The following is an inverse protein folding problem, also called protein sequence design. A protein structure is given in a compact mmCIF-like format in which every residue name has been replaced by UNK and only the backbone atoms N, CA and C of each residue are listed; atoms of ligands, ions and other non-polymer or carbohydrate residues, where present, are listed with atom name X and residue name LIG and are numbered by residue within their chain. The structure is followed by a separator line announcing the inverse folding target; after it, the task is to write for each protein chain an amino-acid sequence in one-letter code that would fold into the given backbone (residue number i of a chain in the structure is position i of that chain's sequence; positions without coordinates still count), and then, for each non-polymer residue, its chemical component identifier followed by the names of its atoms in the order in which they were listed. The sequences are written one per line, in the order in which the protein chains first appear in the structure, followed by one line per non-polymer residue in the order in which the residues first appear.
data_IF_605378584573
#
_entry.id   IF_605378584573
#
_cell.length_a   1.000
_cell.length_b   1.000
_cell.length_c   1.000
_cell.angle_alpha   90.00
_cell.angle_beta   90.00
_cell.angle_gamma   90.00
#
_symmetry.space_group_name_H-M   'P 1'
#
loop_
_entity.id
_entity.type
_entity.pdbx_description
1 polymer ?
#
# COMPACT_ATOMS: atom_id res chain seq x y z
N UNK A 1 30.06 -7.64 -4.07
CA UNK A 1 28.68 -6.71 -3.89
C UNK A 1 29.15 -6.29 -2.85
N UNK A 2 29.48 -5.22 -2.45
CA UNK A 2 29.23 -4.47 -0.62
C UNK A 2 27.35 -4.88 -0.25
N UNK A 3 27.73 -6.03 0.87
CA UNK A 3 26.16 -5.91 1.57
C UNK A 3 25.55 -4.34 1.86
N UNK A 4 24.66 -4.13 1.58
CA UNK A 4 24.31 -2.67 2.44
C UNK A 4 23.86 -2.79 3.43
N UNK A 5 24.49 -1.75 3.80
CA UNK A 5 24.28 -0.98 5.32
C UNK A 5 23.18 -1.37 5.63
N UNK A 6 23.18 -0.95 7.60
CA UNK A 6 21.65 -1.15 7.83
C UNK A 6 20.52 -0.18 7.87
N UNK A 7 21.81 1.15 7.86
CA UNK A 7 21.35 2.75 7.31
C UNK A 7 20.34 2.55 6.16
N UNK A 8 21.13 2.22 4.74
CA UNK A 8 20.33 1.49 3.61
C UNK A 8 18.89 1.06 3.65
N UNK A 9 19.42 -0.19 4.18
CA UNK A 9 17.77 -0.87 4.49
C UNK A 9 16.72 -0.21 4.72
N UNK A 10 17.33 0.21 6.51
CA UNK A 10 16.34 1.42 6.95
C UNK A 10 15.56 2.35 6.08
N UNK A 11 16.50 2.75 5.08
CA UNK A 11 16.22 4.19 4.16
C UNK A 11 15.31 3.56 3.34
N UNK A 12 15.55 2.05 2.50
CA UNK A 12 14.76 1.80 2.05
C UNK A 12 13.12 1.24 1.82
N UNK A 13 13.26 0.94 3.54
CA UNK A 13 11.79 0.79 4.08
C UNK A 13 11.12 1.84 4.38
N UNK A 14 11.66 2.82 4.91
CA UNK A 14 10.92 4.24 5.38
C UNK A 14 10.28 4.83 4.05
N UNK A 15 11.38 5.02 2.63
CA UNK A 15 11.18 5.12 1.26
C UNK A 15 9.95 4.37 0.87
N UNK A 16 9.52 3.01 1.43
CA UNK A 16 8.41 1.84 1.19
C UNK A 16 7.46 2.62 1.96
N UNK A 17 7.34 2.71 3.22
CA UNK A 17 6.35 3.16 3.74
C UNK A 17 5.67 4.74 3.15
N UNK A 18 6.17 5.69 2.99
CA UNK A 18 5.72 7.06 2.21
C UNK A 18 5.19 6.72 1.86
N UNK A 19 5.80 6.41 0.16
CA UNK A 19 5.04 5.41 -1.17
C UNK A 19 3.67 5.10 -0.73
N UNK A 20 3.75 4.51 0.40
CA UNK A 20 2.52 3.05 0.78
C UNK A 20 1.41 4.31 1.46
N UNK A 21 1.63 4.88 2.40
CA UNK A 21 0.92 6.16 3.00
C UNK A 21 0.22 7.13 1.62
N UNK A 22 1.08 7.81 1.27
CA UNK A 22 0.72 8.45 -0.22
C UNK A 22 -0.54 7.96 -0.55
N UNK A 23 -0.34 6.61 -0.72
CA UNK A 23 -1.08 5.75 -2.21
C UNK A 23 -2.80 5.66 -1.95
N UNK A 24 -2.39 5.54 -0.38
CA UNK A 24 -3.44 4.66 0.62
C UNK A 24 -4.27 5.88 0.78
N UNK A 25 -3.24 6.54 1.15
CA UNK A 25 -4.05 8.22 1.55
C UNK A 25 -4.87 8.88 0.37
N UNK A 26 -4.20 8.79 -0.54
CA UNK A 26 -5.11 9.28 -2.03
C UNK A 26 -6.81 9.01 -1.95
N UNK A 27 -6.54 7.45 -2.10
CA UNK A 27 -7.37 6.44 -2.09
C UNK A 27 -8.49 6.81 -1.78
N UNK A 28 -7.70 6.57 -0.21
CA UNK A 28 -9.33 6.77 0.89
C UNK A 28 -9.98 8.58 1.05
N UNK A 29 -9.30 9.26 0.32
CA UNK A 29 -9.51 10.86 -0.01
C UNK A 29 -10.63 10.86 -1.15
N UNK A 30 -9.87 10.05 -2.23
CA UNK A 30 -11.12 10.06 -3.32
C UNK A 30 -12.44 9.26 -3.26
N UNK A 31 -12.28 8.14 -2.01
CA UNK A 31 -13.73 7.30 -2.01
C UNK A 31 -14.27 8.77 -1.01
N UNK A 32 -13.65 9.44 -0.02
CA UNK A 32 -14.19 10.50 1.07
C UNK A 32 -14.82 11.57 -0.17
N UNK A 33 -14.48 12.24 -1.26
CA UNK A 33 -14.36 13.17 -1.93
C UNK A 33 -15.60 12.36 -2.71
N UNK A 34 -15.99 11.29 -3.40
CA UNK A 34 -17.37 10.93 -4.26
C UNK A 34 -18.26 10.97 -3.35
N UNK A 35 -18.13 10.41 -2.02
CA UNK A 35 -19.22 10.53 -0.99
C UNK A 35 -19.53 11.55 -0.84
N UNK A 36 -19.12 12.47 -0.36
CA UNK A 36 -19.59 13.75 -0.41
C UNK A 36 -20.05 14.21 -1.87
N UNK A 37 -19.51 14.25 -2.55
CA UNK A 37 -20.61 14.85 -3.94
C UNK A 37 -21.53 13.71 -4.14
N UNK A 38 -22.04 12.95 -4.13
CA UNK A 38 -22.50 12.33 -3.79
C UNK A 38 -24.29 12.65 -3.16
N UNK A 39 -23.52 13.38 -1.94
CA UNK A 39 -24.64 13.93 -0.76
C UNK A 39 -24.76 15.35 -1.07
N UNK A 40 -24.31 16.05 -2.67
CA UNK A 40 -24.48 16.95 -2.97
C UNK A 40 -23.05 18.50 -1.83
N UNK A 41 -22.39 17.52 -1.48
CA UNK A 41 -21.33 18.39 -0.61
C UNK A 41 -20.44 18.42 -1.30
N UNK A 42 -19.79 19.72 -2.06
CA UNK A 42 -18.47 20.13 -2.78
C UNK A 42 -17.18 20.51 -1.64
N UNK A 43 -17.10 20.51 -0.75
CA UNK A 43 -16.32 20.83 0.75
C UNK A 43 -15.98 19.45 1.64
N UNK A 44 -14.33 19.43 1.43
CA UNK A 44 -14.04 18.11 2.30
C UNK A 44 -13.60 19.12 3.95
N UNK A 45 -13.78 18.53 5.17
CA UNK A 45 -13.90 18.61 5.78
C UNK A 45 -12.06 18.58 6.25
N UNK A 46 -11.24 19.66 6.66
CA UNK A 46 -9.39 19.47 6.85
C UNK A 46 -9.27 18.21 7.97
N UNK A 47 -10.06 18.63 9.10
CA UNK A 47 -10.31 17.64 10.05
C UNK A 47 -9.67 16.20 9.57
N UNK A 48 -11.07 15.92 9.04
CA UNK A 48 -11.32 14.50 8.05
C UNK A 48 -9.51 13.85 7.26
N UNK A 49 -9.56 15.21 6.51
CA UNK A 49 -8.06 14.66 5.86
C UNK A 49 -6.82 14.19 6.48
N UNK A 50 -7.04 15.29 7.73
CA UNK A 50 -5.70 14.93 8.59
C UNK A 50 -5.90 13.64 9.57
N UNK A 51 -6.87 12.98 9.97
CA UNK A 51 -6.82 12.22 10.23
C UNK A 51 -6.75 10.97 9.50
N UNK A 52 -7.12 11.14 7.90
CA UNK A 52 -7.18 9.76 6.97
C UNK A 52 -5.62 9.77 6.79
N UNK A 53 -4.58 10.77 6.84
CA UNK A 53 -3.17 10.83 6.59
C UNK A 53 -2.33 10.35 7.65
N UNK A 54 -2.70 10.80 8.76
CA UNK A 54 -2.14 10.31 9.88
C UNK A 54 -2.27 8.68 10.18
N UNK A 55 -3.81 7.91 9.55
CA UNK A 55 -4.17 6.75 9.98
C UNK A 55 -3.22 6.29 8.61
N UNK A 56 -3.36 6.47 7.08
CA UNK A 56 -2.42 6.36 6.47
C UNK A 56 -1.20 6.00 6.77
N UNK A 57 -0.53 6.45 6.83
CA UNK A 57 1.33 6.54 8.03
C UNK A 57 0.83 5.06 9.26
N UNK A 58 0.26 5.76 10.47
CA UNK A 58 0.31 4.30 10.96
C UNK A 58 -0.43 2.93 10.30
N UNK A 59 -0.99 2.74 9.50
CA UNK A 59 -1.42 1.70 8.86
C UNK A 59 -0.47 0.97 8.28
N UNK A 60 0.72 2.16 7.21
CA UNK A 60 2.22 1.96 6.50
C UNK A 60 2.92 1.01 7.60
N UNK A 61 2.94 1.58 8.48
CA UNK A 61 3.92 1.61 9.57
C UNK A 61 3.84 0.31 10.26
N UNK A 62 2.26 -0.13 10.69
CA UNK A 62 1.73 -1.47 11.01
C UNK A 62 2.38 -2.43 9.79
N UNK A 63 2.06 -1.51 8.53
CA UNK A 63 2.35 -3.08 7.56
C UNK A 63 3.93 -3.42 7.42
N UNK A 64 4.88 -2.38 7.14
CA UNK A 64 6.08 -2.52 7.15
C UNK A 64 6.65 -3.34 8.38
N UNK A 65 6.01 -2.89 9.37
CA UNK A 65 6.95 -3.73 10.76
C UNK A 65 6.68 -4.80 11.28
N UNK A 66 4.96 -4.80 11.04
CA UNK A 66 4.57 -5.62 11.98
C UNK A 66 3.72 -7.15 11.31
N UNK A 67 3.28 -6.56 10.08
CA UNK A 67 2.46 -7.58 8.84
C UNK A 67 3.50 -8.25 8.51
N UNK A 68 5.45 -7.93 8.63
CA UNK A 68 5.86 -8.28 7.44
C UNK A 68 5.91 -8.01 5.85
N UNK A 69 5.98 -6.72 5.47
CA UNK A 69 5.87 -6.67 4.46
C UNK A 69 4.56 -7.21 3.37
N UNK A 70 3.59 -7.72 3.98
CA UNK A 70 2.61 -8.75 3.07
C UNK A 70 2.23 -8.22 1.60
N UNK A 71 2.71 -7.36 1.40
CA UNK A 71 2.48 -6.92 -0.17
C UNK A 71 3.39 -7.15 -0.83
N UNK A 72 5.00 -7.13 -0.40
CA UNK A 72 5.38 -7.77 -1.03
C UNK A 72 5.64 -9.71 -1.23
N UNK A 73 4.87 -9.97 -0.59
CA UNK A 73 5.08 -11.34 -0.55
C UNK A 73 4.69 -12.11 -2.11
N UNK A 74 5.38 -13.01 -1.96
CA UNK A 74 5.18 -13.98 -3.10
C UNK A 74 3.88 -14.67 -3.48
N UNK A 75 3.28 -15.10 -2.54
CA UNK A 75 1.90 -15.57 -2.99
C UNK A 75 0.86 -14.92 -1.66
N UNK A 76 -0.08 -15.01 -2.16
CA UNK A 76 -1.46 -14.61 -1.69
C UNK A 76 -1.42 -16.19 -0.36
N UNK A 77 -0.83 -15.96 0.35
CA UNK A 77 -0.74 -17.05 1.63
C UNK A 77 -2.30 -16.55 2.80
N UNK A 78 -2.36 -17.35 2.97
CA UNK A 78 -3.99 -17.28 4.62
C UNK A 78 -3.38 -16.12 5.36
N UNK A 79 -1.46 -15.82 5.69
CA UNK A 79 -1.13 -14.83 6.63
C UNK A 79 -1.32 -13.33 5.69
N UNK A 80 -1.73 -13.37 4.47
CA UNK A 80 -1.12 -12.28 3.80
C UNK A 80 -2.88 -11.76 3.75
N UNK A 81 -4.01 -12.56 3.48
CA UNK A 81 -4.96 -12.57 3.45
C UNK A 81 -5.92 -11.91 4.53
N UNK A 82 -4.98 -11.94 6.10
CA UNK A 82 -5.19 -11.90 6.76
C UNK A 82 -4.62 -10.54 7.46
N UNK A 83 -3.38 -10.18 7.14
CA UNK A 83 -3.02 -8.75 6.86
C UNK A 83 -3.83 -7.47 6.43
N UNK A 84 -4.48 -7.81 5.34
CA UNK A 84 -5.28 -7.15 4.38
C UNK A 84 -6.76 -7.13 5.25
N UNK A 85 -7.32 -8.13 5.70
CA UNK A 85 -8.37 -8.17 6.52
C UNK A 85 -8.06 -7.43 8.13
N UNK A 86 -7.17 -7.42 8.88
CA UNK A 86 -6.97 -6.40 9.78
C UNK A 86 -6.20 -5.10 9.40
N UNK A 87 -5.69 -4.78 8.48
CA UNK A 87 -5.65 -3.16 7.79
C UNK A 87 -7.20 -2.63 7.38
N UNK A 88 -7.47 -3.14 6.99
CA UNK A 88 -9.32 -2.58 6.25
C UNK A 88 -10.10 -2.77 7.22
N UNK A 89 -9.94 -3.41 8.45
CA UNK A 89 -10.82 -3.68 9.75
C UNK A 89 -10.34 -2.36 10.46
N UNK A 90 -9.32 -1.76 10.46
CA UNK A 90 -8.67 -0.56 11.47
C UNK A 90 -9.30 0.71 10.45
N UNK A 91 -9.40 0.62 9.56
CA UNK A 91 -9.86 1.67 8.41
C UNK A 91 -11.01 1.79 8.47
N UNK A 92 -11.74 0.70 8.67
CA UNK A 92 -13.42 0.79 9.00
C UNK A 92 -13.84 1.34 10.22
N UNK A 93 -13.02 0.79 11.07
CA UNK A 93 -13.07 1.21 13.09
C UNK A 93 -12.66 2.33 12.90
N UNK A 94 -11.87 3.58 12.36
CA UNK A 94 -11.24 4.45 12.63
C UNK A 94 -12.15 5.32 11.83
N UNK A 95 -12.64 4.92 10.73
CA UNK A 95 -13.64 5.88 10.08
C UNK A 95 -15.23 5.93 10.30
N UNK A 96 -15.65 5.15 11.14
CA UNK A 96 -16.42 4.77 12.07
C UNK A 96 -16.64 5.93 13.23
N UNK A 97 -15.16 5.41 13.95
CA UNK A 97 -15.26 6.84 15.11
C UNK A 97 -15.02 8.03 14.68
N UNK A 98 -14.26 8.34 13.85
CA UNK A 98 -14.21 9.28 13.30
C UNK A 98 -15.31 10.20 12.39
N UNK A 99 -16.43 9.45 12.60
CA UNK A 99 -17.81 9.71 11.73
C UNK A 99 -17.57 10.29 10.51
N UNK A 100 -16.34 9.85 9.46
CA UNK A 100 -16.22 10.44 7.87
C UNK A 100 -17.48 10.19 6.93
N UNK A 101 -18.01 8.80 7.46
CA UNK A 101 -18.71 8.96 6.78
C UNK A 101 -20.28 9.08 7.42
N UNK A 102 -20.30 10.14 8.00
CA UNK A 102 -21.76 10.06 9.14
C UNK A 102 -21.96 9.25 9.91
N UNK A 103 -21.29 8.32 10.24
CA UNK A 103 -21.33 6.47 10.75
C UNK A 103 -22.89 5.85 9.81
N UNK A 104 -22.74 6.39 8.57
CA UNK A 104 -23.74 5.19 7.55
C UNK A 104 -22.60 4.13 7.50
N UNK A 105 -23.15 3.11 7.84
CA UNK A 105 -23.11 1.45 8.41
C UNK A 105 -22.73 1.13 6.46
N UNK A 106 -23.85 0.97 5.65
CA UNK A 106 -23.90 1.03 4.09
C UNK A 106 -22.57 1.84 3.82
N UNK A 107 -21.98 2.70 3.75
CA UNK A 107 -20.69 3.78 3.17
C UNK A 107 -19.63 3.10 3.40
N UNK A 108 -19.63 2.71 4.88
CA UNK A 108 -18.37 2.21 5.29
C UNK A 108 -17.95 0.83 4.95
N UNK A 109 -19.27 -0.05 4.91
CA UNK A 109 -18.88 -1.39 4.26
C UNK A 109 -18.44 -1.26 2.62
N UNK A 110 -18.96 -0.08 1.86
CA UNK A 110 -18.53 -0.09 1.00
C UNK A 110 -17.03 0.55 0.95
N UNK A 111 -16.91 1.17 1.67
CA UNK A 111 -15.37 2.14 1.71
C UNK A 111 -14.40 0.49 1.96
N UNK A 112 -14.72 -0.01 3.15
CA UNK A 112 -13.79 -1.65 3.35
C UNK A 112 -13.79 -2.65 2.35
N UNK A 113 -14.98 -2.70 1.71
CA UNK A 113 -14.85 -2.86 0.14
C UNK A 113 -13.60 -2.71 -0.60
N UNK A 114 -13.80 -1.54 -1.54
CA UNK A 114 -13.01 -0.38 -1.91
C UNK A 114 -11.68 -0.50 -1.05
N UNK A 115 -11.24 -0.53 0.03
CA UNK A 115 -9.74 -0.84 0.23
C UNK A 115 -9.44 -1.90 0.24
N UNK A 116 -10.50 -3.21 0.22
CA UNK A 116 -9.64 -4.46 0.00
C UNK A 116 -9.30 -4.61 -1.43
N UNK A 117 -10.22 -3.82 -2.30
CA UNK A 117 -10.16 -4.44 -3.81
C UNK A 117 -8.56 -3.35 -4.12
N UNK A 118 -7.79 -2.03 -3.04
CA UNK A 118 -7.36 -1.31 -3.47
C UNK A 118 -5.86 -2.36 -3.06
N UNK A 119 -5.94 -3.16 -1.82
CA UNK A 119 -4.98 -4.19 -1.79
C UNK A 119 -4.80 -4.92 -2.32
N UNK A 120 -5.78 -5.87 -3.14
CA UNK A 120 -5.55 -6.88 -4.28
C UNK A 120 -4.78 -5.77 -5.98
N UNK A 121 -5.15 -4.48 -5.69
CA UNK A 121 -4.23 -3.75 -7.12
C UNK A 121 -2.90 -3.48 -6.50
N UNK A 122 -2.73 -3.08 -5.48
CA UNK A 122 -1.24 -3.12 -5.23
C UNK A 122 -0.77 -4.22 -5.03
N UNK A 123 -1.13 -5.34 -4.59
CA UNK A 123 -0.80 -6.64 -5.17
C UNK A 123 -0.29 -6.85 -6.41
N UNK A 124 -1.58 -6.73 -7.03
CA UNK A 124 -1.27 -7.51 -9.03
C UNK A 124 0.45 -6.40 -9.20
N UNK A 125 0.74 -5.25 -9.25
CA UNK A 125 1.19 -3.95 -8.77
C UNK A 125 2.39 -4.41 -9.26
N UNK A 126 2.82 -4.92 -7.45
CA UNK A 126 3.96 -6.00 -6.89
C UNK A 126 4.18 -7.10 -7.99
N UNK A 127 3.40 -7.72 -7.85
CA UNK A 127 3.43 -9.24 -8.46
C UNK A 127 4.02 -8.75 -10.10
N UNK A 128 3.95 -7.58 -10.78
CA UNK A 128 3.90 -7.44 -12.15
C UNK A 128 5.23 -6.63 -12.41
N UNK A 129 5.18 -5.71 -11.28
CA UNK A 129 6.83 -5.04 -11.06
C UNK A 129 7.90 -6.43 -10.53
N UNK A 130 7.90 -7.27 -10.54
CA UNK A 130 8.92 -8.59 -9.70
C UNK A 130 9.06 -9.39 -11.40
N UNK A 131 8.10 -9.30 -11.75
CA UNK A 131 8.19 -10.48 -12.82
C UNK A 131 9.24 -9.24 -14.05
N UNK A 132 8.70 -8.24 -13.98
CA UNK A 132 9.80 -7.05 -14.97
C UNK A 132 11.26 -7.21 -14.05
N UNK A 133 11.66 -6.88 -13.07
CA UNK A 133 12.92 -6.97 -12.21
C UNK A 133 13.63 -8.43 -12.90
N UNK A 134 12.80 -9.17 -12.44
CA UNK A 134 13.10 -10.34 -12.69
C UNK A 134 14.15 -11.34 -14.17
N UNK A 135 13.05 -10.02 -15.20
CA UNK A 135 13.34 -10.49 -16.41
C UNK A 135 14.84 -9.27 -17.04
N UNK A 136 14.82 -8.22 -16.55
CA UNK A 136 16.53 -7.04 -16.51
C UNK A 136 17.40 -7.73 -15.98
N UNK A 137 17.10 -7.93 -14.77
CA UNK A 137 18.30 -8.72 -14.36
C UNK A 137 18.90 -10.03 -14.84
N UNK A 138 17.67 -11.06 -15.47
CA UNK A 138 18.50 -12.47 -16.18
C UNK A 138 19.35 -11.21 -17.64
N UNK A 139 18.52 -10.52 -18.10
CA UNK A 139 19.15 -10.02 -19.39
C UNK A 139 20.87 -9.45 -18.84
N UNK A 140 20.77 -8.69 -17.96
CA UNK A 140 21.97 -8.34 -17.18
C UNK A 140 23.05 -9.06 -17.33
N UNK A 141 22.59 -10.54 -16.33
CA UNK A 141 23.25 -11.64 -15.81
C UNK A 141 24.19 -12.07 -17.93
N UNK A 142 23.36 -12.42 -18.63
CA UNK A 142 23.39 -12.57 -20.02
C UNK A 142 24.84 -12.07 -20.97
N UNK A 143 24.06 -10.55 -20.73
CA UNK A 143 25.41 -9.60 -21.22
C UNK A 143 26.62 -9.73 -20.13
N UNK A 144 26.43 -9.64 -19.07
CA UNK A 144 27.97 -10.01 -18.08
C UNK A 144 28.68 -11.29 -18.64
N UNK A 145 28.02 -12.36 -19.24
CA UNK A 145 28.42 -13.76 -19.65
C UNK A 145 28.59 -13.39 -20.69
N UNK A 146 28.55 -12.60 -21.64
CA UNK A 146 28.85 -12.62 -23.07
C UNK A 146 29.79 -11.32 -22.99
N UNK A 147 30.28 -10.39 -22.13
CA UNK A 147 31.07 -9.62 -21.98
C UNK A 147 32.36 -10.98 -21.93
N UNK A 148 32.39 -11.16 -20.35
CA UNK A 148 33.37 -12.33 -20.40
C UNK A 148 33.76 -13.33 -20.83
N UNK A 149 32.75 -14.11 -22.10
CA UNK A 149 33.14 -14.62 -23.19
C UNK A 149 34.21 -14.19 -23.77
N UNK A 150 33.97 -12.88 -24.29
CA UNK A 150 34.76 -12.04 -25.31
C UNK A 150 36.00 -11.75 -24.62
N UNK A 151 36.04 -11.75 -23.70
CA UNK A 151 37.31 -11.27 -22.83
C UNK A 151 38.84 -12.51 -22.37
N UNK A 152 38.05 -13.60 -22.85
CA UNK A 152 38.88 -14.90 -23.39
C UNK A 152 39.07 -15.14 -24.49
#
# INVERSE_FOLDING_TARGET
MKRPSLWERYLTKEIGIEFKACLYFFAILFFYCMYRLCLGKTVADMIHMAEMIGLAYLVGYLQVYLLWNFDEADTIGKKEAAGIAVCTGIYAVVSYICRWFDRNIYVTVGFASYMIFLYLCVYLIYKCRRKIDDKILNSDLEMFKARSKKEK
#
